data_IF_453399273478
#
_entry.id   IF_453399273478
#
_cell.length_a   1.000
_cell.length_b   1.000
_cell.length_c   1.000
_cell.angle_alpha   90.00
_cell.angle_beta   90.00
_cell.angle_gamma   90.00
#
_symmetry.space_group_name_H-M   'P 1'
#
loop_
_entity.id
_entity.type
_entity.pdbx_description
1 polymer ?
#
# COMPACT_ATOMS: atom_id res chain seq x y z
N UNK A 1 -22.74 -13.59 3.37
CA UNK A 1 -22.44 -12.93 1.81
C UNK A 1 -22.21 -11.93 2.03
N UNK A 2 -20.96 -10.95 1.48
CA UNK A 2 -20.74 -10.04 2.05
C UNK A 2 -20.40 -9.21 0.83
N UNK A 3 -21.41 -9.21 -0.34
CA UNK A 3 -21.65 -8.51 -1.52
C UNK A 3 -23.08 -8.39 -1.59
N UNK A 4 -23.50 -7.30 -2.14
CA UNK A 4 -24.92 -6.53 -2.41
C UNK A 4 -25.18 -6.81 -3.78
N UNK A 5 -24.05 -6.88 -5.03
CA UNK A 5 -24.00 -7.44 -6.47
C UNK A 5 -23.56 -8.89 -6.86
N UNK A 6 -23.92 -9.24 -7.66
CA UNK A 6 -23.76 -10.53 -8.36
C UNK A 6 -23.71 -9.79 -9.62
N UNK A 7 -22.93 -10.28 -10.25
CA UNK A 7 -22.10 -10.19 -11.31
C UNK A 7 -21.56 -11.56 -12.30
N UNK A 8 -22.57 -11.40 -13.26
CA UNK A 8 -22.52 -13.01 -14.31
C UNK A 8 -22.52 -12.66 -16.00
N UNK A 9 -21.69 -13.62 -16.30
CA UNK A 9 -21.91 -13.80 -17.63
C UNK A 9 -22.59 -14.78 -17.63
N UNK A 10 -24.07 -14.78 -18.81
CA UNK A 10 -24.60 -15.62 -19.21
C UNK A 10 -24.32 -16.85 -20.63
N UNK A 11 -24.90 -17.69 -20.84
CA UNK A 11 -24.68 -18.02 -22.05
C UNK A 11 -25.09 -17.86 -23.64
N UNK A 12 -26.05 -16.55 -23.07
CA UNK A 12 -25.89 -15.85 -24.34
C UNK A 12 -24.80 -14.54 -24.70
N UNK A 13 -23.99 -14.70 -23.75
CA UNK A 13 -22.57 -13.93 -24.01
C UNK A 13 -23.01 -12.68 -23.35
N UNK A 14 -23.87 -12.46 -23.14
CA UNK A 14 -23.73 -10.83 -22.07
C UNK A 14 -23.42 -11.17 -20.93
N UNK A 15 -22.80 -9.90 -20.50
CA UNK A 15 -22.60 -9.61 -19.28
C UNK A 15 -23.95 -8.83 -18.47
N UNK A 16 -23.83 -9.53 -17.13
CA UNK A 16 -24.96 -8.99 -16.44
C UNK A 16 -25.39 -8.90 -14.95
N UNK A 17 -25.68 -7.78 -14.28
CA UNK A 17 -25.51 -7.48 -12.74
C UNK A 17 -26.75 -7.66 -11.85
N UNK A 18 -26.98 -7.99 -10.85
CA UNK A 18 -27.92 -8.71 -10.22
C UNK A 18 -27.96 -8.13 -9.07
N UNK A 19 -28.98 -7.23 -8.66
CA UNK A 19 -29.22 -7.14 -6.96
C UNK A 19 -29.99 -8.09 -6.10
N UNK A 20 -29.58 -8.43 -4.99
CA UNK A 20 -30.32 -9.35 -4.10
C UNK A 20 -31.44 -7.94 -3.29
N UNK A 21 -32.66 -8.24 -3.83
CA UNK A 21 -33.60 -7.48 -3.00
C UNK A 21 -34.62 -7.88 -2.38
N UNK A 22 -35.08 -7.91 -1.35
CA UNK A 22 -36.23 -8.94 -0.76
C UNK A 22 -36.56 -10.17 -1.43
N UNK A 23 -35.82 -11.32 -1.25
CA UNK A 23 -35.47 -12.47 -1.22
C UNK A 23 -35.55 -12.56 -2.57
N UNK A 24 -35.28 -11.84 -3.79
CA UNK A 24 -35.08 -11.95 -5.10
C UNK A 24 -34.03 -11.66 -5.71
N UNK A 25 -33.27 -12.11 -7.00
CA UNK A 25 -32.96 -11.33 -7.83
C UNK A 25 -33.05 -10.51 -8.62
N UNK A 26 -33.15 -9.18 -8.82
CA UNK A 26 -33.28 -8.14 -9.47
C UNK A 26 -32.09 -7.50 -10.25
N UNK A 27 -32.14 -7.75 -11.90
CA UNK A 27 -31.38 -7.20 -13.24
C UNK A 27 -31.03 -6.14 -12.92
N UNK A 28 -29.77 -5.20 -13.14
CA UNK A 28 -29.57 -3.59 -12.87
C UNK A 28 -28.65 -3.46 -13.85
N UNK A 29 -28.99 -1.86 -14.65
CA UNK A 29 -27.66 -1.89 -15.88
C UNK A 29 -26.66 -1.50 -14.82
N UNK A 30 -25.32 -1.75 -16.02
CA UNK A 30 -23.83 -1.94 -15.57
C UNK A 30 -23.67 -0.44 -15.96
N UNK A 31 -24.06 0.60 -15.38
CA UNK A 31 -23.92 2.21 -15.43
C UNK A 31 -22.38 2.23 -15.59
N UNK A 32 -21.39 2.93 -16.58
CA UNK A 32 -20.34 3.27 -16.51
C UNK A 32 -20.33 4.75 -15.73
N UNK A 33 -20.15 4.98 -14.67
CA UNK A 33 -20.48 6.50 -14.31
C UNK A 33 -18.46 6.77 -13.61
N UNK A 34 -18.02 6.69 -14.32
CA UNK A 34 -16.69 7.63 -14.15
C UNK A 34 -16.17 8.96 -14.37
N UNK A 35 -16.01 9.74 -14.21
CA UNK A 35 -15.95 11.24 -14.06
C UNK A 35 -15.29 12.03 -15.44
N UNK A 36 -14.66 11.20 -16.12
CA UNK A 36 -13.83 11.24 -17.34
C UNK A 36 -14.70 11.74 -18.46
N UNK A 37 -14.10 12.43 -19.29
CA UNK A 37 -15.40 12.89 -20.80
C UNK A 37 -15.40 11.32 -21.68
N UNK A 38 -16.41 10.95 -21.77
CA UNK A 38 -16.59 10.07 -22.71
C UNK A 38 -15.81 10.04 -24.24
N UNK A 39 -14.29 9.88 -24.10
CA UNK A 39 -13.61 9.61 -25.01
C UNK A 39 -13.97 8.14 -25.83
N UNK A 40 -14.16 7.54 -25.04
CA UNK A 40 -14.04 5.51 -24.95
C UNK A 40 -15.28 5.32 -26.28
N UNK A 41 -14.81 4.90 -27.22
CA UNK A 41 -15.73 4.36 -28.09
C UNK A 41 -16.43 2.94 -27.99
N UNK A 42 -17.80 3.45 -27.97
CA UNK A 42 -18.56 2.18 -27.57
C UNK A 42 -18.67 0.95 -27.96
N UNK A 43 -17.81 -0.25 -27.13
CA UNK A 43 -17.35 -1.10 -27.83
C UNK A 43 -18.58 -2.19 -27.33
N UNK A 44 -19.70 -1.41 -27.63
CA UNK A 44 -20.75 -2.72 -27.51
C UNK A 44 -21.32 -2.52 -28.79
N UNK A 45 -21.23 -1.68 -29.69
CA UNK A 45 -21.13 -2.00 -31.11
C UNK A 45 -20.52 -2.04 -31.80
N UNK A 46 -19.45 -2.97 -31.46
CA UNK A 46 -18.83 -4.04 -32.21
C UNK A 46 -18.18 -5.46 -31.50
N UNK A 47 -19.30 -5.39 -30.30
CA UNK A 47 -18.80 -6.98 -29.65
C UNK A 47 -20.42 -7.65 -29.72
N UNK A 48 -20.52 -8.84 -30.07
CA UNK A 48 -21.70 -9.92 -29.84
C UNK A 48 -21.06 -10.78 -28.76
N UNK A 49 -20.38 -10.70 -27.97
CA UNK A 49 -19.57 -12.00 -27.38
C UNK A 49 -19.21 -11.47 -25.85
N UNK A 50 -19.80 -11.93 -24.92
CA UNK A 50 -18.67 -11.94 -23.35
C UNK A 50 -18.37 -12.97 -23.22
N UNK A 51 -17.30 -13.77 -23.06
CA UNK A 51 -16.85 -14.90 -22.77
C UNK A 51 -16.16 -15.03 -21.22
N UNK A 52 -16.43 -14.05 -20.64
CA UNK A 52 -15.89 -13.81 -19.34
C UNK A 52 -15.91 -12.74 -18.45
N UNK A 53 -16.01 -12.27 -17.02
CA UNK A 53 -16.06 -11.07 -16.63
C UNK A 53 -15.30 -11.88 -15.16
N UNK A 54 -14.59 -10.65 -15.02
CA UNK A 54 -13.85 -10.40 -12.90
C UNK A 54 -13.74 -9.34 -12.47
N UNK A 55 -13.90 -9.50 -11.25
CA UNK A 55 -13.70 -7.59 -10.46
C UNK A 55 -12.34 -7.97 -10.28
N UNK A 56 -12.20 -6.24 -10.18
CA UNK A 56 -10.97 -5.80 -9.31
C UNK A 56 -10.63 -6.10 -8.21
N UNK A 57 -9.54 -6.60 -7.53
CA UNK A 57 -9.59 -6.50 -5.69
C UNK A 57 -10.27 -5.56 -4.96
N UNK A 58 -10.21 -4.17 -5.26
CA UNK A 58 -10.56 -3.05 -4.71
C UNK A 58 -12.70 -3.01 -4.90
N UNK A 59 -12.91 -3.94 -6.01
CA UNK A 59 -14.31 -3.79 -6.34
C UNK A 59 -15.02 -2.55 -7.09
N UNK A 60 -13.64 -1.91 -7.36
CA UNK A 60 -14.16 -0.23 -7.77
C UNK A 60 -14.27 -0.75 -9.83
N UNK A 61 -13.46 -1.80 -10.31
CA UNK A 61 -13.76 -1.63 -11.72
C UNK A 61 -14.32 -3.56 -12.01
N UNK A 62 -14.54 -3.90 -13.22
CA UNK A 62 -14.65 -5.09 -14.19
C UNK A 62 -13.72 -5.12 -15.14
N UNK A 63 -13.38 -6.35 -15.24
CA UNK A 63 -12.62 -6.44 -16.25
C UNK A 63 -13.54 -7.58 -17.05
N UNK A 64 -13.92 -7.02 -18.14
CA UNK A 64 -14.97 -8.04 -19.45
C UNK A 64 -14.00 -8.48 -20.57
N UNK A 65 -14.50 -9.60 -20.84
CA UNK A 65 -13.62 -10.24 -22.14
C UNK A 65 -15.27 -10.87 -23.18
N UNK A 66 -14.32 -9.28 -24.52
CA UNK A 66 -15.54 -9.80 -25.39
C UNK A 66 -15.04 -10.08 -26.56
N UNK A 67 -15.21 -10.58 -27.00
CA UNK A 67 -15.24 -11.20 -28.71
C UNK A 67 -15.79 -9.74 -29.71
N UNK A 68 -14.89 -9.71 -30.57
CA UNK A 68 -15.49 -8.88 -31.59
C UNK A 68 -15.96 -9.51 -32.92
N UNK A 69 -17.03 -8.58 -33.27
CA UNK A 69 -17.19 -8.45 -34.74
C UNK A 69 -16.59 -9.11 -35.88
N UNK A 70 -16.29 -10.28 -36.20
CA UNK A 70 -15.26 -10.02 -37.66
C UNK A 70 -15.64 -8.93 -38.59
N UNK A 71 -16.69 -8.94 -39.18
CA UNK A 71 -17.48 -8.49 -40.24
C UNK A 71 -17.89 -6.75 -39.53
N UNK A 72 -18.22 -5.94 -38.85
CA UNK A 72 -17.73 -4.81 -38.10
C UNK A 72 -16.03 -4.58 -37.84
N UNK A 73 -15.07 -5.08 -37.67
CA UNK A 73 -13.89 -5.38 -37.65
C UNK A 73 -12.73 -4.97 -38.89
N UNK A 74 -11.93 -3.64 -38.20
CA UNK A 74 -11.04 -3.29 -39.80
C UNK A 74 -10.29 -4.42 -40.16
N UNK A 75 -9.94 -4.72 -41.69
CA UNK A 75 -9.39 -5.58 -42.41
C UNK A 75 -7.55 -5.92 -42.05
N UNK A 76 -7.10 -4.96 -40.97
CA UNK A 76 -5.90 -4.86 -40.49
C UNK A 76 -5.88 -5.57 -39.03
N UNK A 77 -6.76 -5.95 -38.68
CA UNK A 77 -6.75 -6.40 -37.44
C UNK A 77 -7.51 -8.07 -37.17
N UNK A 78 -8.43 -8.16 -38.62
CA UNK A 78 -8.92 -9.63 -39.23
C UNK A 78 -7.40 -9.98 -39.37
N UNK A 79 -6.36 -9.17 -40.11
CA UNK A 79 -5.28 -9.80 -40.38
C UNK A 79 -4.16 -10.02 -39.35
N UNK A 80 -4.43 -9.82 -38.22
CA UNK A 80 -3.93 -10.21 -36.67
C UNK A 80 -4.36 -11.01 -35.98
N UNK A 81 -5.31 -11.96 -36.66
CA UNK A 81 -5.97 -12.68 -35.47
C UNK A 81 -6.34 -12.27 -33.84
N UNK A 82 -6.84 -11.03 -34.20
CA UNK A 82 -7.23 -10.20 -33.00
C UNK A 82 -8.69 -10.94 -32.57
N UNK A 83 -9.20 -11.75 -31.90
CA UNK A 83 -10.48 -12.63 -31.66
C UNK A 83 -11.33 -11.63 -30.47
N UNK A 84 -10.62 -11.03 -30.22
CA UNK A 84 -11.05 -10.47 -28.37
C UNK A 84 -10.76 -9.36 -27.95
N UNK A 85 -11.41 -8.57 -26.63
CA UNK A 85 -10.74 -7.55 -26.19
C UNK A 85 -11.14 -7.87 -24.69
N UNK A 86 -10.40 -7.42 -23.89
CA UNK A 86 -10.88 -7.00 -22.40
C UNK A 86 -10.89 -5.33 -22.73
N UNK A 87 -12.12 -5.22 -21.58
CA UNK A 87 -12.81 -3.94 -21.56
C UNK A 87 -12.57 -3.58 -20.43
N UNK A 88 -12.52 -2.80 -19.76
CA UNK A 88 -12.82 -2.49 -18.12
C UNK A 88 -13.56 -0.93 -17.89
N UNK A 89 -14.84 -1.45 -17.11
CA UNK A 89 -15.92 -0.96 -16.71
C UNK A 89 -15.37 -0.59 -15.08
N UNK A 90 -15.38 1.13 -14.95
CA UNK A 90 -15.58 1.37 -13.93
C UNK A 90 -17.28 1.13 -13.11
N UNK A 91 -17.54 0.82 -11.61
CA UNK A 91 -18.50 0.40 -11.14
C UNK A 91 -18.72 0.95 -9.78
N UNK A 92 -17.66 1.72 -9.31
CA UNK A 92 -17.78 2.54 -8.26
C UNK A 92 -18.55 3.38 -8.20
N UNK A 93 -19.42 3.77 -8.74
CA UNK A 93 -20.79 4.83 -8.94
C UNK A 93 -21.74 3.95 -8.74
N UNK A 94 -21.52 3.05 -8.81
CA UNK A 94 -22.87 1.78 -8.80
C UNK A 94 -23.22 1.82 -7.32
N UNK A 95 -24.44 1.81 -7.04
CA UNK A 95 -25.56 1.71 -5.70
C UNK A 95 -25.07 0.10 -5.39
N UNK A 96 -24.35 0.11 -3.80
CA UNK A 96 -24.48 -1.54 -3.29
C UNK A 96 -25.01 -0.70 -1.53
N UNK A 97 -26.01 -0.30 -1.56
CA UNK A 97 -26.62 -0.25 -0.44
C UNK A 97 -26.71 0.32 1.09
N UNK A 98 -25.74 1.38 1.38
CA UNK A 98 -25.88 2.58 2.23
C UNK A 98 -24.80 3.88 1.88
N UNK A 99 -25.72 4.67 1.26
CA UNK A 99 -25.12 5.98 0.57
C UNK A 99 -24.08 6.40 2.30
N UNK A 100 -22.94 7.44 2.02
CA UNK A 100 -22.57 8.01 2.90
C UNK A 100 -23.82 8.99 3.13
N UNK A 101 -23.74 9.35 4.09
CA UNK A 101 -24.62 10.78 4.92
C UNK A 101 -24.48 11.83 3.79
N UNK A 102 -25.66 12.18 3.83
CA UNK A 102 -25.34 13.49 3.07
C UNK A 102 -24.65 14.78 3.14
N UNK A 103 -23.93 14.56 4.02
CA UNK A 103 -22.87 15.89 4.84
C UNK A 103 -21.92 16.58 3.31
N UNK A 104 -21.86 15.41 2.22
CA UNK A 104 -21.01 16.17 1.20
C UNK A 104 -21.84 16.63 0.22
N UNK A 105 -21.97 18.11 0.80
CA UNK A 105 -23.01 18.74 -0.12
C UNK A 105 -21.57 19.46 -1.46
N UNK A 106 -21.28 18.90 -2.71
CA UNK A 106 -20.37 19.62 -3.60
C UNK A 106 -20.92 20.65 -4.01
N UNK A 107 -20.43 22.31 -3.68
CA UNK A 107 -20.89 23.40 -4.20
C UNK A 107 -20.67 23.65 -5.10
N UNK A 108 -20.84 22.82 -6.08
CA UNK A 108 -20.87 23.46 -7.82
C UNK A 108 -21.86 23.47 -8.40
N UNK A 109 -22.62 24.11 -8.99
CA UNK A 109 -24.15 23.97 -9.96
C UNK A 109 -23.98 23.36 -11.09
N UNK A 110 -22.55 23.31 -11.63
CA UNK A 110 -22.47 22.46 -13.19
C UNK A 110 -22.65 20.85 -12.27
N UNK A 111 -22.41 20.24 -11.24
CA UNK A 111 -22.16 18.77 -10.56
C UNK A 111 -23.15 18.23 -10.34
N UNK A 112 -24.73 18.62 -11.05
CA UNK A 112 -25.70 17.89 -10.46
C UNK A 112 -26.16 16.74 -10.73
N UNK A 113 -26.01 16.30 -11.93
CA UNK A 113 -25.85 14.38 -12.36
C UNK A 113 -24.43 13.76 -11.71
N UNK A 114 -23.49 14.24 -10.91
CA UNK A 114 -22.22 13.90 -10.13
C UNK A 114 -22.70 13.64 -9.05
N UNK A 115 -23.34 14.28 -7.99
CA UNK A 115 -23.62 14.61 -6.80
C UNK A 115 -24.14 13.14 -6.11
N UNK A 116 -24.63 12.29 -6.78
CA UNK A 116 -25.34 11.23 -6.46
C UNK A 116 -24.69 9.85 -6.56
N UNK A 117 -23.73 10.11 -7.95
CA UNK A 117 -22.25 9.01 -7.95
C UNK A 117 -21.38 9.48 -7.22
N UNK A 118 -20.89 10.46 -6.95
CA UNK A 118 -20.07 10.45 -6.21
C UNK A 118 -20.22 10.23 -4.92
N UNK A 119 -21.10 10.25 -4.21
CA UNK A 119 -21.45 9.56 -2.77
C UNK A 119 -21.39 8.37 -2.97
N UNK A 120 -21.44 7.70 -3.76
CA UNK A 120 -21.66 6.05 -4.20
C UNK A 120 -19.96 5.76 -4.37
N UNK A 121 -19.53 6.32 -5.15
CA UNK A 121 -17.58 6.31 -5.17
C UNK A 121 -17.05 6.52 -3.65
N UNK A 122 -17.39 7.44 -3.19
CA UNK A 122 -17.19 7.87 -1.85
C UNK A 122 -17.32 6.53 -0.78
N UNK A 123 -18.49 5.75 -0.98
CA UNK A 123 -18.91 4.91 -0.10
C UNK A 123 -18.17 3.81 -0.34
N UNK A 124 -18.02 3.29 -1.89
CA UNK A 124 -17.16 1.78 -1.97
C UNK A 124 -15.99 2.29 -2.33
N UNK A 125 -15.40 3.28 -2.38
CA UNK A 125 -14.19 3.31 -2.09
C UNK A 125 -13.25 3.56 -0.19
N UNK A 126 -14.52 3.75 0.74
CA UNK A 126 -13.89 3.96 1.62
C UNK A 126 -14.20 2.33 2.42
N UNK A 127 -15.72 1.49 1.72
CA UNK A 127 -15.60 0.17 2.12
C UNK A 127 -14.01 -0.76 1.59
N UNK A 128 -13.86 -0.40 0.29
CA UNK A 128 -12.92 -0.92 -0.24
C UNK A 128 -11.25 -1.05 0.68
N UNK A 129 -10.95 0.72 1.21
CA UNK A 129 -9.87 0.51 1.76
C UNK A 129 -9.91 -0.15 3.26
N UNK A 130 -11.25 -0.11 3.93
CA UNK A 130 -11.44 -0.78 4.99
C UNK A 130 -11.24 -2.53 4.59
N UNK A 131 -11.59 -3.23 3.74
CA UNK A 131 -11.75 -4.67 3.27
C UNK A 131 -10.41 -4.57 3.64
N UNK A 132 -9.27 -3.91 3.03
CA UNK A 132 -7.67 -3.73 2.69
C UNK A 132 -6.98 -3.32 4.02
N UNK A 133 -7.46 -3.18 5.07
CA UNK A 133 -7.27 -3.52 6.87
C UNK A 133 -6.99 -4.83 7.40
N UNK A 134 -7.80 -5.94 6.45
CA UNK A 134 -7.90 -7.05 6.75
C UNK A 134 -6.04 -7.80 6.50
N UNK A 135 -5.25 -8.34 7.73
CA UNK A 135 -3.84 -8.38 7.13
C UNK A 135 -3.75 -10.24 6.28
N UNK A 136 -5.07 -10.83 6.36
CA UNK A 136 -5.13 -11.85 5.41
C UNK A 136 -4.97 -11.84 4.19
N UNK A 137 -5.71 -10.64 3.81
CA UNK A 137 -5.67 -10.03 2.43
C UNK A 137 -4.60 -9.06 1.90
N UNK A 138 -4.15 -9.51 0.08
CA UNK A 138 -3.12 -8.72 -0.30
C UNK A 138 -3.06 -7.64 -0.71
N UNK A 139 -2.73 -6.51 -0.62
CA UNK A 139 -2.85 -5.07 -0.99
C UNK A 139 -2.46 -4.98 -2.26
N UNK A 140 -3.97 -4.79 -3.16
CA UNK A 140 -4.02 -5.12 -4.55
C UNK A 140 -4.66 -3.54 -4.74
N UNK A 141 -4.40 -2.36 -4.75
CA UNK A 141 -5.07 -1.24 -4.43
C UNK A 141 -4.89 -0.36 -6.11
N UNK A 142 -4.88 -1.31 -6.88
CA UNK A 142 -4.65 -0.49 -8.19
C UNK A 142 -5.68 0.30 -8.90
N UNK A 143 -7.02 -0.11 -8.96
CA UNK A 143 -8.26 0.20 -9.21
C UNK A 143 -8.92 1.46 -8.24
N UNK A 144 -8.46 1.40 -6.95
CA UNK A 144 -8.76 2.31 -5.93
C UNK A 144 -7.98 3.32 -6.29
N UNK A 145 -6.55 3.03 -6.25
CA UNK A 145 -5.74 4.20 -6.71
C UNK A 145 -5.92 4.84 -8.10
N UNK A 146 -6.13 4.47 -9.23
CA UNK A 146 -6.55 4.83 -10.32
C UNK A 146 -8.03 5.80 -10.05
N UNK A 147 -9.05 5.06 -9.80
CA UNK A 147 -10.04 5.91 -9.24
C UNK A 147 -10.04 7.31 -8.72
N UNK A 148 -9.13 6.86 -7.08
CA UNK A 148 -9.05 8.24 -6.97
C UNK A 148 -7.31 9.48 -7.77
N UNK A 149 -6.58 8.91 -8.31
CA UNK A 149 -6.15 9.72 -9.00
C UNK A 149 -7.42 10.35 -10.43
N UNK A 150 -8.33 9.73 -10.83
CA UNK A 150 -9.13 10.27 -11.68
C UNK A 150 -9.72 11.25 -10.68
N UNK A 151 -10.41 11.42 -9.60
CA UNK A 151 -11.12 12.44 -8.89
C UNK A 151 -10.23 13.53 -8.24
N UNK A 152 -8.92 13.65 -8.10
CA UNK A 152 -7.81 14.00 -8.32
C UNK A 152 -7.92 15.25 -9.33
N UNK A 153 -7.87 14.64 -10.59
CA UNK A 153 -7.86 15.49 -11.49
C UNK A 153 -8.88 15.93 -11.78
N UNK A 154 -10.16 15.41 -11.77
CA UNK A 154 -11.38 15.85 -12.41
C UNK A 154 -12.74 16.50 -11.21
N UNK A 155 -12.49 16.28 -10.09
CA UNK A 155 -13.07 16.47 -8.69
C UNK A 155 -12.26 16.43 -7.25
N UNK A 156 -11.50 17.04 -7.33
CA UNK A 156 -10.31 17.41 -6.22
C UNK A 156 -10.93 17.80 -4.78
N UNK A 157 -12.01 18.91 -4.95
CA UNK A 157 -13.27 18.85 -3.61
C UNK A 157 -13.92 17.48 -3.08
N UNK A 158 -13.73 17.24 -3.62
CA UNK A 158 -14.64 15.58 -3.17
C UNK A 158 -13.65 14.81 -3.01
N UNK A 159 -12.15 14.46 -4.00
CA UNK A 159 -11.27 13.80 -3.01
C UNK A 159 -10.92 14.47 -1.59
N UNK A 160 -10.77 15.70 -1.40
CA UNK A 160 -10.10 16.39 -0.15
C UNK A 160 -11.40 15.55 0.82
N UNK A 161 -12.48 15.71 0.63
CA UNK A 161 -13.90 15.58 1.89
C UNK A 161 -13.62 14.13 1.97
N UNK A 162 -13.28 13.21 1.43
CA UNK A 162 -13.13 11.93 1.17
C UNK A 162 -12.19 11.29 1.97
N UNK A 163 -10.99 12.08 1.42
CA UNK A 163 -9.54 11.67 2.61
C UNK A 163 -9.66 12.30 4.04
N UNK A 164 -10.47 13.39 4.33
CA UNK A 164 -10.60 13.97 5.36
C UNK A 164 -11.68 12.92 6.39
N UNK A 165 -12.75 12.23 5.84
CA UNK A 165 -13.22 11.30 6.42
C UNK A 165 -12.59 10.02 6.21
N UNK A 166 -11.69 9.30 5.45
CA UNK A 166 -10.88 8.25 5.69
C UNK A 166 -10.24 8.43 6.72
N UNK A 167 -9.45 9.62 6.72
CA UNK A 167 -8.17 9.88 7.85
C UNK A 167 -9.14 9.86 9.30
N UNK A 168 -9.74 10.43 9.14
CA UNK A 168 -10.63 10.62 10.46
C UNK A 168 -11.04 8.97 11.46
N UNK A 169 -11.41 8.45 10.33
CA UNK A 169 -11.92 7.03 10.47
C UNK A 169 -10.74 5.74 10.56
N UNK A 170 -9.69 6.20 10.12
CA UNK A 170 -8.60 5.71 10.41
C UNK A 170 -7.49 6.15 12.12
N UNK A 171 -8.11 6.96 12.22
CA UNK A 171 -7.50 7.03 13.87
C UNK A 171 -9.10 7.30 14.91
N UNK A 172 -9.59 7.23 14.52
CA UNK A 172 -10.95 7.04 15.53
C UNK A 172 -11.21 5.47 15.78
N UNK A 173 -11.05 4.92 17.65
CA UNK A 173 -11.50 3.74 17.57
C UNK A 173 -13.05 3.27 17.30
N UNK A 174 -13.85 4.53 16.93
CA UNK A 174 -15.41 4.06 17.38
C UNK A 174 -15.58 4.62 15.97
N UNK A 175 -16.30 3.85 15.42
CA UNK A 175 -17.33 4.30 13.81
C UNK A 175 -18.36 5.41 14.19
N UNK A 176 -18.85 5.72 15.01
CA UNK A 176 -20.14 6.33 15.94
C UNK A 176 -19.49 7.79 15.81
N UNK A 177 -18.01 8.38 16.52
CA UNK A 177 -17.47 9.66 16.71
C UNK A 177 -17.27 10.25 15.77
N UNK A 178 -18.02 11.15 14.46
CA UNK A 178 -17.35 12.06 13.64
C UNK A 178 -17.68 13.13 14.21
N UNK A 179 -16.44 13.64 14.30
CA UNK A 179 -16.62 15.34 15.20
C UNK A 179 -15.35 15.93 13.96
N UNK A 180 -16.56 16.93 13.54
CA UNK A 180 -15.91 17.43 11.77
C UNK A 180 -14.97 19.07 12.82
N UNK A 181 -14.41 19.08 13.70
CA UNK A 181 -14.35 20.27 14.45
C UNK A 181 -13.06 19.80 15.53
N UNK A 182 -12.15 18.75 15.32
CA UNK A 182 -11.16 18.06 15.99
C UNK A 182 -9.88 18.71 15.34
N UNK A 183 -9.46 19.76 16.15
CA UNK A 183 -7.89 20.49 15.64
C UNK A 183 -6.92 19.72 14.88
N UNK A 184 -6.63 19.97 13.35
CA UNK A 184 -5.40 19.44 13.13
C UNK A 184 -4.24 18.67 14.28
N UNK A 185 -3.69 19.50 15.39
CA UNK A 185 -3.08 19.38 16.14
C UNK A 185 -2.95 18.22 17.12
N UNK A 186 -4.19 17.64 17.38
CA UNK A 186 -4.50 16.22 18.25
C UNK A 186 -4.52 15.20 17.41
N UNK A 187 -4.11 14.92 16.46
CA UNK A 187 -4.33 13.71 15.35
C UNK A 187 -2.85 13.21 15.17
N UNK A 188 -1.89 14.12 16.26
CA UNK A 188 -0.66 13.54 15.94
C UNK A 188 -0.22 12.76 16.53
N UNK A 189 -0.59 12.63 17.98
CA UNK A 189 -0.30 11.72 18.99
C UNK A 189 -1.37 10.23 19.10
N UNK A 190 -1.87 10.17 17.69
CA UNK A 190 -2.61 9.00 17.56
C UNK A 190 -2.25 7.90 16.87
N UNK A 191 -0.96 8.18 15.83
CA UNK A 191 -0.25 7.34 14.90
C UNK A 191 0.00 6.26 15.76
N UNK A 192 1.10 5.86 17.43
CA UNK A 192 1.58 4.67 18.25
C UNK A 192 0.09 3.90 17.82
N UNK A 193 -1.25 4.04 18.18
CA UNK A 193 -2.43 3.56 18.24
C UNK A 193 -2.90 2.63 17.07
N UNK A 194 -2.97 3.64 15.78
CA UNK A 194 -3.24 3.05 15.02
C UNK A 194 -2.48 1.68 13.95
N UNK A 195 -3.33 0.40 13.42
CA UNK A 195 -2.72 -0.57 13.31
C UNK A 195 -1.42 -0.26 12.19
N UNK A 196 -0.64 -1.55 11.95
CA UNK A 196 0.14 -1.35 11.28
C UNK A 196 0.15 -1.33 9.57
N UNK A 197 -1.34 -1.87 9.73
CA UNK A 197 -1.89 -1.79 8.24
C UNK A 197 -2.55 -0.39 7.51
N UNK A 198 -3.20 -0.46 8.36
CA UNK A 198 -3.75 1.21 8.75
C UNK A 198 -2.58 2.22 7.92
N UNK A 199 -1.76 1.98 8.50
CA UNK A 199 -0.50 2.93 8.28
C UNK A 199 0.37 2.89 6.82
N UNK A 200 0.49 1.46 6.55
CA UNK A 200 0.76 0.97 5.03
C UNK A 200 -0.43 1.73 3.72
N UNK A 201 -1.44 1.51 4.56
CA UNK A 201 -2.58 1.85 3.29
C UNK A 201 -2.23 3.29 3.21
N UNK A 202 -2.18 4.41 3.93
CA UNK A 202 -2.19 5.50 4.35
C UNK A 202 -0.58 6.16 3.32
N UNK A 203 0.59 5.56 3.52
CA UNK A 203 1.92 5.52 2.67
C UNK A 203 1.03 5.66 1.22
N UNK A 204 0.78 4.73 1.12
CA UNK A 204 0.19 4.09 -0.53
C UNK A 204 -0.56 5.17 -1.23
N UNK A 205 -1.36 6.05 -0.38
CA UNK A 205 -2.44 6.86 -1.06
C UNK A 205 -1.50 8.31 -0.83
N UNK A 206 -0.22 8.39 0.06
CA UNK A 206 -0.13 9.71 0.10
C UNK A 206 0.94 10.04 -1.06
N UNK A 207 1.43 8.51 -1.13
CA UNK A 207 2.43 8.64 -2.54
C UNK A 207 1.84 8.43 -3.93
N UNK A 208 0.78 8.00 -3.64
CA UNK A 208 0.01 7.47 -4.98
C UNK A 208 -0.87 8.41 -5.68
N UNK A 209 -1.64 8.92 -4.47
CA UNK A 209 -2.70 9.64 -4.48
C UNK A 209 -2.62 11.26 -4.64
N UNK A 210 -1.99 11.66 -3.46
CA UNK A 210 -2.04 12.59 -2.73
C UNK A 210 -0.43 13.65 -3.06
N UNK A 211 0.65 13.12 -3.27
CA UNK A 211 1.89 13.37 -4.06
C UNK A 211 2.43 12.81 -5.25
N UNK A 212 1.37 12.78 -6.13
CA UNK A 212 1.96 12.11 -7.42
C UNK A 212 2.37 12.64 -8.63
N UNK A 213 2.12 14.34 -8.49
CA UNK A 213 2.20 14.85 -9.03
C UNK A 213 3.82 15.38 -9.74
N UNK A 214 4.81 15.16 -9.02
CA UNK A 214 5.93 15.86 -9.05
C UNK A 214 6.74 14.93 -10.08
N UNK A 215 6.15 13.90 -11.05
CA UNK A 215 7.08 13.65 -12.13
C UNK A 215 6.85 13.67 -13.47
N UNK A 216 5.37 14.43 -13.62
CA UNK A 216 5.06 14.59 -14.89
C UNK A 216 5.07 16.07 -15.34
N UNK A 217 5.26 17.01 -14.67
CA UNK A 217 5.38 18.64 -14.30
C UNK A 217 6.81 19.05 -14.71
N UNK A 218 6.92 19.45 -16.15
CA UNK A 218 8.68 20.28 -16.51
C UNK A 218 8.92 21.38 -15.36
N UNK A 219 9.58 21.94 -15.65
CA UNK A 219 10.30 23.33 -15.14
C UNK A 219 9.37 24.30 -15.30
N UNK A 220 8.66 24.31 -14.57
CA UNK A 220 7.55 25.34 -14.32
C UNK A 220 5.94 25.74 -14.29
N UNK A 221 5.38 24.40 -13.87
CA UNK A 221 4.19 24.01 -13.69
C UNK A 221 4.30 25.06 -11.92
N UNK A 222 3.39 26.06 -11.93
CA UNK A 222 3.31 27.04 -11.17
C UNK A 222 2.62 26.52 -9.84
N UNK A 223 3.34 26.71 -8.37
CA UNK A 223 3.25 26.28 -7.44
C UNK A 223 1.77 25.71 -6.83
N UNK A 224 1.11 25.02 -7.07
CA UNK A 224 0.00 24.13 -6.71
C UNK A 224 0.16 24.06 -4.34
N UNK A 225 -0.94 24.91 -4.05
CA UNK A 225 -1.49 24.82 -2.52
C UNK A 225 -0.30 24.41 -1.87
N UNK A 226 0.83 25.11 -1.30
CA UNK A 226 1.69 24.63 -0.51
C UNK A 226 1.31 23.83 0.08
N UNK A 227 0.65 24.81 1.48
CA UNK A 227 -0.38 24.09 2.44
C UNK A 227 -0.92 22.52 2.77
N UNK A 228 -0.77 22.17 1.81
CA UNK A 228 -2.36 20.86 1.44
C UNK A 228 -1.17 19.98 1.24
N UNK A 229 -0.33 20.32 0.58
CA UNK A 229 1.11 18.87 -0.07
C UNK A 229 2.22 18.45 1.16
N UNK A 230 2.32 20.29 1.68
CA UNK A 230 2.90 20.10 3.35
C UNK A 230 2.44 19.19 4.10
N UNK A 231 1.09 18.86 4.44
CA UNK A 231 0.61 18.52 4.96
C UNK A 231 0.76 17.00 4.84
N UNK A 232 0.39 16.47 3.40
CA UNK A 232 0.00 14.60 3.23
C UNK A 232 1.52 14.58 3.32
N UNK A 233 3.01 15.36 2.83
CA UNK A 233 4.13 15.12 3.12
C UNK A 233 4.29 15.08 4.53
N UNK A 234 4.32 15.75 5.59
CA UNK A 234 4.34 15.52 6.63
C UNK A 234 3.81 14.41 7.34
N UNK A 235 2.35 13.99 7.37
CA UNK A 235 1.57 12.88 7.46
C UNK A 235 2.52 11.29 6.95
N UNK A 236 2.84 11.19 5.52
CA UNK A 236 3.49 10.16 5.30
C UNK A 236 5.30 9.94 5.46
N UNK A 237 5.77 11.44 6.39
CA UNK A 237 7.29 11.30 7.40
C UNK A 237 6.53 10.65 8.45
N UNK A 238 6.00 11.29 8.77
CA UNK A 238 5.68 10.69 10.20
C UNK A 238 5.21 9.34 10.43
N UNK A 239 4.11 8.83 9.60
CA UNK A 239 4.12 7.33 9.39
C UNK A 239 5.06 6.41 9.01
N UNK A 240 5.88 6.78 7.88
CA UNK A 240 6.69 5.92 7.97
C UNK A 240 7.97 6.28 8.72
N UNK A 241 7.91 6.99 9.67
CA UNK A 241 8.87 7.27 11.10
C UNK A 241 7.90 5.78 12.06
N UNK A 242 6.90 6.60 11.97
CA UNK A 242 6.59 5.24 13.56
C UNK A 242 6.46 3.57 12.36
N UNK A 243 6.41 3.59 11.63
CA UNK A 243 6.70 2.16 10.66
C UNK A 243 7.78 1.94 10.81
N UNK A 244 9.28 2.36 10.94
CA UNK A 244 10.63 2.63 11.04
C UNK A 244 10.66 1.96 12.41
N UNK A 245 10.31 2.44 13.62
CA UNK A 245 10.19 2.55 15.00
C UNK A 245 9.36 1.00 15.22
N UNK A 246 8.59 0.66 14.69
CA UNK A 246 7.66 -0.67 14.63
C UNK A 246 8.99 -2.04 14.24
N UNK A 247 9.09 -1.22 12.77
CA UNK A 247 10.41 -2.23 12.56
C UNK A 247 11.73 -2.81 13.58
N UNK A 248 12.29 -1.40 13.89
CA UNK A 248 13.14 -1.43 15.13
C UNK A 248 12.93 -2.09 16.02
N UNK A 249 11.41 -2.01 16.69
CA UNK A 249 11.01 -2.58 17.80
C UNK A 249 11.30 -4.35 18.00
N UNK A 250 10.65 -4.43 16.79
CA UNK A 250 10.11 -5.99 16.25
C UNK A 250 11.77 -6.32 16.33
N UNK A 251 12.76 -6.06 15.59
CA UNK A 251 13.67 -6.56 15.81
C UNK A 251 14.01 -6.68 16.98
N UNK A 252 14.61 -5.57 17.55
CA UNK A 252 14.82 -5.74 19.03
C UNK A 252 14.27 -6.81 20.40
N UNK A 253 12.89 -7.16 19.73
CA UNK A 253 12.12 -8.09 20.55
C UNK A 253 12.30 -9.29 20.35
N UNK A 254 12.57 -9.45 18.86
CA UNK A 254 12.99 -10.84 17.88
C UNK A 254 14.43 -11.27 18.81
N UNK A 255 15.17 -10.43 19.01
CA UNK A 255 16.76 -10.42 19.32
C UNK A 255 16.35 -10.67 21.12
N UNK A 256 15.75 -10.05 21.62
CA UNK A 256 15.44 -10.59 23.11
C UNK A 256 15.40 -11.96 23.75
N UNK A 257 14.22 -11.81 22.19
CA UNK A 257 13.15 -13.49 23.00
C UNK A 257 14.24 -14.82 22.27
N UNK A 258 14.95 -14.60 21.06
CA UNK A 258 16.00 -15.28 20.26
C UNK A 258 16.92 -15.91 21.63
N UNK A 259 17.48 -14.90 22.11
CA UNK A 259 18.34 -14.82 23.44
C UNK A 259 17.91 -15.60 24.53
N UNK A 260 16.53 -15.20 25.09
CA UNK A 260 15.90 -16.14 26.25
C UNK A 260 15.65 -17.42 25.53
N UNK A 261 15.54 -17.63 24.51
CA UNK A 261 15.09 -19.14 24.27
C UNK A 261 16.06 -20.11 23.88
N UNK A 262 17.74 -19.38 23.62
CA UNK A 262 18.82 -19.84 23.99
C UNK A 262 19.11 -20.14 24.92
N UNK A 263 19.20 -19.60 25.64
CA UNK A 263 19.26 -19.47 27.56
C UNK A 263 18.32 -20.81 27.77
N UNK A 264 17.38 -21.35 27.85
CA UNK A 264 16.25 -22.39 27.77
C UNK A 264 16.76 -23.44 27.73
N UNK A 265 17.75 -23.32 26.63
CA UNK A 265 18.02 -24.35 25.43
C UNK A 265 16.98 -25.30 24.89
N UNK A 266 15.72 -24.14 24.59
CA UNK A 266 14.98 -24.03 23.41
C UNK A 266 15.60 -24.37 21.96
N UNK A 267 14.98 -25.25 20.98
CA UNK A 267 15.50 -25.27 19.47
C UNK A 267 14.57 -23.48 18.98
N UNK A 268 15.89 -23.29 18.16
CA UNK A 268 15.24 -21.90 17.50
C UNK A 268 15.25 -22.52 15.74
N UNK A 269 15.41 -23.53 15.37
CA UNK A 269 15.34 -24.20 14.21
C UNK A 269 14.18 -23.65 13.23
N UNK A 270 13.86 -22.79 12.20
CA UNK A 270 13.34 -22.51 11.39
C UNK A 270 12.96 -21.71 11.77
N UNK A 271 13.25 -20.85 12.99
CA UNK A 271 13.09 -19.29 13.11
C UNK A 271 13.53 -18.17 12.58
N UNK A 272 13.22 -17.16 12.01
CA UNK A 272 13.30 -16.12 11.23
C UNK A 272 14.57 -15.40 12.69
N UNK A 273 16.05 -14.85 11.42
CA UNK A 273 16.87 -14.16 11.92
C UNK A 273 17.14 -13.55 11.78
N UNK A 274 17.34 -12.39 13.03
CA UNK A 274 17.40 -11.13 13.04
C UNK A 274 18.58 -10.66 12.30
N UNK A 275 18.97 -9.75 11.47
CA UNK A 275 19.99 -8.83 11.06
C UNK A 275 20.33 -7.48 11.41
N UNK A 276 21.20 -6.81 11.23
CA UNK A 276 21.58 -5.41 11.13
C UNK A 276 21.16 -4.76 12.37
N UNK A 277 20.99 -5.80 13.34
CA UNK A 277 20.70 -4.80 15.09
C UNK A 277 21.73 -3.71 15.57
N UNK A 278 23.07 -3.43 14.57
CA UNK A 278 23.88 -2.50 14.93
C UNK A 278 23.67 -1.02 14.21
N UNK A 279 22.99 -1.64 12.78
CA UNK A 279 22.75 -0.55 11.99
C UNK A 279 21.09 0.42 12.76
N UNK A 280 20.33 -0.19 13.32
CA UNK A 280 19.34 -0.30 13.59
C UNK A 280 19.15 0.54 15.11
N UNK A 281 20.29 0.58 15.96
CA UNK A 281 21.02 0.77 17.25
C UNK A 281 21.27 1.70 16.62
N UNK A 282 22.06 2.30 15.69
CA UNK A 282 22.97 3.53 15.28
C UNK A 282 21.98 4.73 14.80
N UNK A 283 20.38 3.94 14.11
CA UNK A 283 19.48 4.79 14.00
C UNK A 283 18.94 5.49 14.90
N UNK A 284 18.55 4.37 16.05
CA UNK A 284 17.71 4.85 17.40
C UNK A 284 18.41 5.77 18.04
N UNK A 285 19.97 6.06 17.69
CA UNK A 285 20.94 7.17 18.43
C UNK A 285 21.31 8.57 17.66
N UNK A 286 20.68 8.04 16.81
CA UNK A 286 20.53 9.52 15.93
C UNK A 286 19.15 10.13 15.60
N UNK A 287 18.29 9.88 16.83
CA UNK A 287 16.97 10.26 16.48
C UNK A 287 16.62 10.11 17.95
N UNK A 288 16.80 11.89 18.32
CA UNK A 288 16.57 12.05 20.14
C UNK A 288 15.18 11.99 19.95
N UNK A 289 14.13 11.72 19.55
CA UNK A 289 12.88 11.32 20.08
C UNK A 289 11.94 10.37 19.59
N UNK A 290 12.61 8.77 19.71
CA UNK A 290 11.95 7.62 19.91
C UNK A 290 11.02 7.37 21.18
N UNK A 291 9.86 6.31 21.01
CA UNK A 291 9.25 5.87 21.67
C UNK A 291 10.10 4.82 23.19
N UNK A 292 9.40 5.51 24.03
CA UNK A 292 10.39 5.20 24.96
C UNK A 292 10.35 3.65 25.02
N UNK A 293 9.19 3.11 24.83
CA UNK A 293 9.58 1.58 24.96
C UNK A 293 10.44 1.33 23.81
N UNK A 294 10.76 1.40 22.84
CA UNK A 294 11.98 1.42 22.13
C UNK A 294 13.37 1.58 22.53
N UNK A 295 12.99 3.11 23.32
CA UNK A 295 14.47 3.37 24.26
C UNK A 295 14.44 1.75 25.70
N UNK A 296 13.83 1.48 25.67
CA UNK A 296 13.66 0.58 26.94
C UNK A 296 14.02 -0.80 26.14
N UNK A 297 13.78 -1.10 24.92
CA UNK A 297 14.27 -2.71 24.66
C UNK A 297 15.77 -2.22 23.82
N UNK A 298 16.03 -0.63 23.51
CA UNK A 298 17.55 -0.31 23.07
C UNK A 298 18.56 -0.97 24.41
N UNK A 299 17.65 -0.02 25.53
CA UNK A 299 18.72 -0.36 26.33
C UNK A 299 19.63 -2.12 26.91
N UNK A 300 17.83 -2.85 26.88
CA UNK A 300 18.05 -4.27 27.22
C UNK A 300 18.90 -4.90 26.25
N UNK A 301 19.01 -4.44 24.56
CA UNK A 301 19.92 -5.20 23.49
C UNK A 301 21.50 -4.74 24.15
N UNK A 302 21.58 -3.62 24.75
CA UNK A 302 23.24 -3.08 25.63
C UNK A 302 23.06 -4.28 26.56
N UNK A 303 22.16 -4.23 27.52
CA UNK A 303 22.42 -5.36 28.43
C UNK A 303 23.35 -6.38 28.26
N UNK A 304 22.94 -7.23 27.11
CA UNK A 304 22.81 -8.65 26.66
C UNK A 304 24.56 -8.90 26.46
N UNK A 305 25.56 -7.96 25.94
CA UNK A 305 26.43 -7.79 25.80
C UNK A 305 26.93 -8.30 24.67
N UNK A 306 28.10 -9.27 24.81
CA UNK A 306 28.88 -10.37 24.04
C UNK A 306 27.67 -11.47 23.49
N UNK A 307 26.50 -11.89 24.32
CA UNK A 307 25.48 -12.70 24.38
C UNK A 307 24.59 -12.23 22.66
N UNK A 308 24.69 -11.22 22.09
CA UNK A 308 24.19 -10.50 21.48
C UNK A 308 24.31 -11.87 19.86
N UNK A 309 25.66 -11.92 19.63
CA UNK A 309 26.14 -12.38 18.38
C UNK A 309 25.52 -13.95 18.26
N UNK A 310 25.16 -14.76 19.34
CA UNK A 310 24.40 -15.97 19.10
C UNK A 310 23.24 -15.91 18.81
N UNK A 311 22.36 -14.44 18.98
CA UNK A 311 21.34 -14.55 18.93
C UNK A 311 20.87 -13.89 17.29
N UNK A 312 21.94 -13.06 16.57
CA UNK A 312 21.45 -11.41 15.57
C UNK A 312 22.59 -11.76 15.12
N UNK A 313 23.24 -11.40 13.51
CA UNK A 313 24.36 -10.69 13.07
C UNK A 313 24.58 -9.05 13.95
N UNK A 314 25.28 -8.64 14.50
CA UNK A 314 25.68 -7.72 14.97
C UNK A 314 27.07 -7.40 14.27
N UNK A 315 27.27 -6.80 13.46
CA UNK A 315 28.26 -5.71 13.07
C UNK A 315 27.88 -4.58 12.71
N UNK A 316 28.68 -3.73 13.27
CA UNK A 316 28.76 -1.91 13.11
C UNK A 316 29.14 -1.46 11.72
N UNK A 317 30.49 -2.18 11.45
CA UNK A 317 30.88 -1.87 10.35
C UNK A 317 30.28 -2.55 9.15
N UNK A 318 30.20 -1.11 8.15
CA UNK A 318 30.13 -1.87 6.58
C UNK A 318 30.84 -1.11 5.81
N UNK A 319 31.01 -2.01 4.47
CA UNK A 319 32.10 -1.63 3.94
C UNK A 319 31.58 -1.48 2.32
N UNK A 320 32.05 -0.50 1.32
CA UNK A 320 31.93 -0.14 0.24
C UNK A 320 32.03 -1.47 -0.72
N UNK A 321 31.15 -2.17 -0.97
CA UNK A 321 30.67 -3.27 -2.32
C UNK A 321 31.74 -3.08 -3.57
N UNK A 322 32.31 -1.91 -4.45
CA UNK A 322 32.99 -1.34 -5.15
C UNK A 322 34.90 -1.41 -4.70
N UNK A 323 34.94 -0.05 -3.38
CA UNK A 323 35.54 -0.40 -3.26
C UNK A 323 36.77 -0.73 -1.73
N UNK A 324 35.88 -1.35 -1.26
CA UNK A 324 35.71 -1.62 0.23
C UNK A 324 35.86 -0.49 1.61
N UNK A 325 36.24 0.54 1.03
CA UNK A 325 36.39 1.80 1.90
C UNK A 325 35.64 1.53 2.62
N UNK A 326 35.51 1.84 4.44
CA UNK A 326 34.26 1.72 5.02
C UNK A 326 33.28 3.03 4.97
N UNK A 327 32.04 2.20 5.36
CA UNK A 327 30.93 3.05 4.73
C UNK A 327 30.28 3.78 6.46
N UNK A 328 30.09 4.76 6.60
CA UNK A 328 29.30 5.12 8.21
C UNK A 328 27.64 5.17 7.98
N UNK A 329 27.59 5.14 8.96
CA UNK A 329 25.72 4.99 9.24
C UNK A 329 25.34 6.22 9.01
N UNK A 330 25.31 7.06 7.95
CA UNK A 330 24.34 8.34 7.96
C UNK A 330 22.89 8.56 7.88
N UNK A 331 22.64 7.63 7.32
CA UNK A 331 21.08 8.01 6.21
C UNK A 331 20.40 5.92 6.37
N UNK A 332 19.02 6.06 6.66
CA UNK A 332 18.35 4.86 6.39
C UNK A 332 18.39 4.36 4.66
N UNK A 333 18.41 5.26 4.00
CA UNK A 333 17.82 5.02 2.32
C UNK A 333 19.19 4.81 1.77
N UNK A 334 19.84 5.82 1.93
CA UNK A 334 21.32 6.09 0.87
C UNK A 334 22.21 6.03 1.77
N UNK A 335 23.34 5.29 1.31
CA UNK A 335 25.08 5.83 1.71
C UNK A 335 26.24 6.38 1.08
N UNK A 336 26.73 6.54 1.05
CA UNK A 336 27.90 7.37 0.10
C UNK A 336 28.95 7.02 0.93
N UNK A 337 30.41 6.13 0.19
CA UNK A 337 31.62 5.83 0.90
C UNK A 337 32.23 7.23 0.74
N UNK A 338 33.43 6.91 1.43
CA UNK A 338 34.49 7.87 1.22
C UNK A 338 35.06 7.95 -0.22
N UNK A 339 35.02 7.35 -1.39
CA UNK A 339 35.48 7.36 -2.27
C UNK A 339 33.92 7.85 -3.52
N UNK A 340 33.01 8.17 -2.65
CA UNK A 340 31.41 8.99 -3.50
C UNK A 340 30.83 7.72 -4.24
N UNK A 341 31.23 6.66 -3.85
CA UNK A 341 29.84 5.52 -4.34
C UNK A 341 28.36 5.73 -3.47
N UNK A 342 27.49 5.75 -4.39
CA UNK A 342 26.11 5.99 -3.67
C UNK A 342 25.87 4.32 -3.80
N UNK A 343 25.88 3.89 -2.27
CA UNK A 343 24.56 2.96 -2.22
C UNK A 343 23.66 2.79 -1.64
N UNK A 344 22.55 1.94 -2.17
CA UNK A 344 21.34 1.55 -1.22
C UNK A 344 21.39 1.23 -0.07
N UNK A 345 20.60 1.26 0.59
CA UNK A 345 20.04 0.47 2.08
C UNK A 345 18.95 -0.31 2.10
N UNK A 346 19.36 -1.30 2.65
CA UNK A 346 17.43 -2.05 2.43
C UNK A 346 16.79 -1.53 3.58
N UNK A 347 15.40 -1.24 3.16
CA UNK A 347 14.26 -0.93 3.72
C UNK A 347 14.08 -1.51 5.21
N UNK A 348 14.32 -2.57 5.12
CA UNK A 348 13.93 -3.89 6.32
C UNK A 348 15.19 -3.77 7.21
N UNK A 349 16.07 -4.10 6.96
CA UNK A 349 17.59 -3.91 7.77
C UNK A 349 18.50 -2.81 8.05
N UNK A 350 17.89 -1.70 7.07
CA UNK A 350 19.17 -0.49 6.77
C UNK A 350 20.65 -1.15 6.45
N UNK A 351 20.29 -1.85 6.46
CA UNK A 351 22.14 -2.70 5.96
C UNK A 351 22.22 -2.21 4.35
N UNK A 352 23.55 -2.26 3.71
CA UNK A 352 24.04 -2.40 2.43
C UNK A 352 22.95 -3.27 1.56
N UNK A 353 22.11 -2.42 0.41
CA UNK A 353 22.02 -3.97 -0.47
C UNK A 353 23.48 -4.11 -0.94
N UNK A 354 23.06 -5.43 -1.23
CA UNK A 354 23.58 -6.45 -2.02
C UNK A 354 23.78 -6.34 -3.78
N UNK A 355 25.24 -5.78 -4.09
CA UNK A 355 25.11 -5.65 -5.46
C UNK A 355 25.28 -6.87 -6.29
N UNK A 356 25.45 -8.52 -5.66
CA UNK A 356 25.73 -9.71 -6.39
C UNK A 356 24.76 -10.46 -5.99
N UNK A 357 23.74 -10.10 -5.45
CA UNK A 357 22.13 -10.72 -5.30
C UNK A 357 21.34 -10.00 -6.15
N UNK A 358 20.11 -10.59 -6.38
CA UNK A 358 18.63 -9.63 -7.62
C UNK A 358 17.90 -9.10 -5.50
N UNK A 359 18.26 -7.98 -6.00
CA UNK A 359 17.57 -7.29 -4.62
C UNK A 359 15.96 -7.41 -5.01
N UNK A 360 14.77 -6.60 -4.29
CA UNK A 360 13.15 -6.58 -4.08
C UNK A 360 13.40 -5.21 -4.25
N UNK A 361 12.68 -4.83 -5.49
CA UNK A 361 11.82 -3.18 -5.20
C UNK A 361 10.35 -3.34 -5.17
N UNK A 362 10.25 -1.92 -4.17
CA UNK A 362 8.66 -1.92 -4.01
C UNK A 362 8.46 -0.43 -5.06
N UNK A 363 7.32 -1.03 -5.84
CA UNK A 363 7.23 -0.13 -6.90
C UNK A 363 5.99 1.08 -6.87
N UNK A 364 5.90 0.59 -4.81
CA UNK A 364 5.12 2.14 -4.57
C UNK A 364 5.84 3.07 -3.79
N UNK A 365 6.89 2.86 -3.45
CA UNK A 365 7.83 3.61 -2.59
C UNK A 365 8.96 3.90 -3.11
N UNK A 366 9.79 3.07 -3.92
CA UNK A 366 10.43 2.99 -5.02
C UNK A 366 12.04 2.36 -4.04
N UNK A 367 11.68 1.86 -2.67
CA UNK A 367 12.45 1.37 -1.71
C UNK A 367 13.12 -0.21 -2.09
N UNK A 368 14.31 0.00 -2.27
CA UNK A 368 14.72 -1.76 -1.85
C UNK A 368 14.73 -2.30 -0.91
N UNK A 369 14.83 -3.60 -0.97
CA UNK A 369 14.66 -4.40 -0.12
C UNK A 369 15.38 -5.86 -0.13
N UNK A 370 16.76 -6.07 0.47
CA UNK A 370 17.27 -7.00 0.22
C UNK A 370 17.26 -8.56 1.41
N UNK A 371 17.35 -7.84 2.56
CA UNK A 371 16.76 -9.07 3.52
C UNK A 371 15.10 -8.60 4.06
N UNK A 372 14.52 -10.04 3.68
CA UNK A 372 13.42 -9.79 4.00
C UNK A 372 12.46 -9.82 5.55
N UNK A 373 11.28 -9.87 5.70
CA UNK A 373 10.45 -9.45 7.03
C UNK A 373 9.92 -10.69 6.87
N UNK A 374 9.82 -11.59 8.21
CA UNK A 374 9.04 -12.64 8.36
C UNK A 374 7.40 -12.06 8.18
N UNK A 375 6.44 -12.87 8.08
CA UNK A 375 5.01 -12.67 8.07
C UNK A 375 4.33 -11.92 8.91
N UNK A 376 4.38 -12.72 10.58
CA UNK A 376 4.25 -11.91 11.62
C UNK A 376 4.72 -10.54 11.70
N UNK A 377 5.25 -9.75 11.32
CA UNK A 377 5.30 -8.73 11.22
C UNK A 377 4.15 -7.97 10.55
N UNK A 378 3.82 -8.69 9.35
CA UNK A 378 2.53 -7.91 8.61
C UNK A 378 1.33 -8.29 9.16
N UNK A 379 0.90 -9.27 9.87
CA UNK A 379 -0.08 -9.77 10.41
C UNK A 379 0.00 -8.99 12.15
N UNK A 380 0.78 -8.78 12.63
CA UNK A 380 0.79 -8.25 13.65
C UNK A 380 -0.58 -7.09 14.24
N UNK A 381 -1.23 -8.01 15.16
CA UNK A 381 -2.36 -7.11 15.74
C UNK A 381 -2.43 -5.42 16.57
N UNK A 382 -1.26 -5.54 17.27
CA UNK A 382 -0.80 -4.73 18.41
C UNK A 382 0.85 -4.22 17.97
N UNK A 383 0.92 -2.79 18.08
CA UNK A 383 2.58 -2.40 18.19
C UNK A 383 3.33 -3.13 18.64
N UNK A 384 4.21 -3.24 18.29
CA UNK A 384 5.68 -3.87 18.89
C UNK A 384 6.07 -2.86 20.17
N UNK A 385 5.79 -1.40 20.21
CA UNK A 385 6.05 -0.32 21.00
C UNK A 385 4.45 -0.54 22.07
N UNK A 386 3.33 -1.33 22.03
CA UNK A 386 2.32 -1.06 22.89
C UNK A 386 3.22 -1.71 24.14
N UNK A 387 2.93 -0.90 25.54
CA UNK A 387 3.25 -1.34 26.87
C UNK A 387 2.61 -2.50 27.48
N UNK A 388 1.79 -3.02 27.00
CA UNK A 388 1.03 -4.73 27.22
C UNK A 388 1.39 -5.59 26.01
N UNK A 389 2.43 -5.52 25.49
CA UNK A 389 2.70 -6.57 24.84
C UNK A 389 3.74 -7.58 25.53
N UNK A 390 3.46 -8.66 25.97
CA UNK A 390 4.16 -9.49 26.32
C UNK A 390 5.08 -10.40 25.94
N UNK A 391 6.44 -10.31 26.59
CA UNK A 391 7.48 -10.53 25.14
C UNK A 391 7.53 -12.19 24.96
N UNK A 392 6.32 -12.52 25.40
CA UNK A 392 6.00 -13.94 24.84
C UNK A 392 5.04 -14.28 23.32
N UNK A 393 4.96 -13.34 23.21
CA UNK A 393 3.61 -13.48 22.01
C UNK A 393 4.11 -13.56 20.94
N UNK A 394 5.47 -12.68 20.25
CA UNK A 394 5.96 -12.69 19.44
C UNK A 394 6.58 -14.10 18.61
N UNK A 395 5.45 -14.38 17.37
CA UNK A 395 6.11 -15.47 16.50
C UNK A 395 6.98 -15.24 15.37
N UNK A 396 7.98 -16.20 15.62
CA UNK A 396 9.25 -15.74 14.71
C UNK A 396 9.20 -17.03 14.08
N UNK A 397 8.25 -17.77 14.01
CA UNK A 397 8.44 -19.15 13.10
C UNK A 397 7.80 -18.83 11.51
N UNK A 398 7.60 -17.79 11.48
CA UNK A 398 6.71 -17.28 9.81
C UNK A 398 8.43 -17.40 8.86
N UNK A 399 7.31 -17.71 7.33
CA UNK A 399 8.45 -17.36 6.28
C UNK A 399 8.64 -15.92 6.31
N UNK A 400 10.17 -15.82 5.40
CA UNK A 400 10.36 -14.31 5.20
C UNK A 400 9.33 -14.56 3.83
N UNK A 401 8.76 -13.04 3.82
CA UNK A 401 7.64 -12.76 2.76
C UNK A 401 7.86 -11.85 2.28
N UNK A 402 7.75 -11.67 0.64
CA UNK A 402 9.02 -10.31 -0.53
C UNK A 402 7.32 -9.30 -0.13
N UNK A 403 8.07 -8.44 1.26
CA UNK A 403 6.69 -7.47 0.91
C UNK A 403 7.48 -6.24 1.04
N UNK A 404 7.07 -5.22 1.64
CA UNK A 404 7.55 -4.09 1.70
C UNK A 404 6.92 -3.28 3.34
N UNK A 405 8.02 -3.25 3.97
CA UNK A 405 7.92 -2.43 4.95
C UNK A 405 6.81 -1.43 5.43
N UNK A 406 7.17 -0.49 4.97
CA UNK A 406 6.21 0.81 4.26
C UNK A 406 5.06 0.72 3.93
N UNK A 407 4.99 0.00 2.77
CA UNK A 407 3.63 0.22 1.91
C UNK A 407 2.68 -1.47 1.97
N UNK A 408 3.75 -2.68 2.43
CA UNK A 408 3.08 -3.87 2.43
C UNK A 408 2.75 -4.60 1.16
N UNK A 409 2.93 -3.85 0.51
CA UNK A 409 3.25 -4.23 -1.23
C UNK A 409 4.12 -5.34 -1.37
N UNK A 410 3.36 -6.10 -2.31
CA UNK A 410 4.40 -7.21 -2.72
C UNK A 410 5.38 -6.67 -3.25
N UNK A 411 6.58 -6.88 -3.19
CA UNK A 411 8.03 -6.68 -3.46
C UNK A 411 8.37 -7.13 -5.34
N UNK A 412 8.47 -6.57 -6.15
CA UNK A 412 9.10 -7.28 -7.55
C UNK A 412 10.88 -7.57 -7.35
N UNK A 413 11.04 -8.55 -8.29
CA UNK A 413 12.76 -8.67 -8.54
C UNK A 413 12.65 -8.04 -9.50
N UNK A 414 13.75 -6.95 -9.21
CA UNK A 414 14.45 -6.43 -10.60
C UNK A 414 15.02 -7.70 -11.66
N UNK A 415 14.06 -7.87 -12.77
CA UNK A 415 14.44 -8.74 -13.82
C UNK A 415 15.52 -7.84 -14.85
N UNK A 416 16.71 -8.26 -14.83
CA UNK A 416 17.36 -7.33 -15.89
C UNK A 416 16.66 -7.26 -17.40
N UNK A 417 16.70 -5.94 -17.75
CA UNK A 417 16.01 -5.26 -18.67
C UNK A 417 15.92 -6.27 -20.25
N UNK A 418 16.77 -6.64 -20.36
CA UNK A 418 17.21 -7.69 -21.57
C UNK A 418 15.99 -9.09 -21.59
N UNK A 419 15.65 -9.36 -20.40
CA UNK A 419 14.77 -10.34 -19.83
C UNK A 419 13.22 -10.34 -20.32
N UNK A 420 12.99 -8.72 -20.29
CA UNK A 420 11.43 -7.87 -20.77
C UNK A 420 11.67 -7.14 -22.39
N UNK A 421 12.67 -7.38 -23.09
CA UNK A 421 12.56 -6.89 -24.41
C UNK A 421 11.57 -7.95 -24.79
N UNK A 422 10.64 -7.17 -25.43
CA UNK A 422 9.48 -7.66 -26.08
C UNK A 422 10.00 -7.93 -27.81
N UNK A 423 11.15 -7.21 -27.84
CA UNK A 423 12.02 -7.41 -29.30
C UNK A 423 12.37 -8.79 -29.49
N UNK A 424 12.14 -9.49 -30.58
CA UNK A 424 12.48 -11.04 -30.90
C UNK A 424 14.31 -10.30 -31.30
N UNK A 425 15.29 -11.14 -30.46
CA UNK A 425 16.57 -10.66 -30.91
C UNK A 425 16.93 -11.41 -32.08
#
# INVERSE_FOLDING_TARGET
MDGYCLYSCSQDNSARCWIYHENHLEEIPVHTNFPEPKESTDLSEVSNRCFGLTLAPGEQMIAVVRGLDLNLLDQMYQARTQKAVVEFIWIGGQFVGIPLDRRIDVSNPQSAILSSSNLWWGSNILWSLKKYENVEKSIVLWDVVTALQGFKKYAPAFLETLMDIWISTLFSDDPQCVSINAPSYSRHDILPSVSLRKLQLLNIICRKVMLSDHAQDGPGAENGNDTVTDFWNTLLIRSERELRERLVGFTFAAVLKRTAYLLKGTSTENSWFPVSVAQMDSWVSMNDEVHNQLSYLRSRIKDLGNGIDSACEYSVEETCLYCSAPVPFESTDVAICRERHTLTRCRASMLLCCVLQPVWHCVCCGGMVDKLLPESFFTMQASPLDANNDEGSLNLSGAAVPLCPFCGILLQRQMPNFLLSTSPV
#
